data_IF_356648162645
#
_entry.id   IF_356648162645
#
_cell.length_a   1.000
_cell.length_b   1.000
_cell.length_c   1.000
_cell.angle_alpha   90.00
_cell.angle_beta   90.00
_cell.angle_gamma   90.00
#
_symmetry.space_group_name_H-M   'P 1'
#
loop_
_entity.id
_entity.type
_entity.pdbx_description
1 polymer ?
#
# COMPACT_ATOMS: atom_id res chain seq x y z
N UNK A 1 23.00 -4.04 9.51
CA UNK A 1 21.55 -4.47 10.36
C UNK A 1 21.97 -5.94 10.37
N UNK A 2 21.90 -6.90 11.50
CA UNK A 2 22.29 -8.27 11.40
C UNK A 2 20.89 -9.09 11.44
N UNK A 3 19.96 -8.27 12.25
CA UNK A 3 18.76 -9.17 11.93
C UNK A 3 18.00 -9.61 11.08
N UNK A 4 17.30 -10.73 10.73
CA UNK A 4 17.08 -11.16 10.05
C UNK A 4 15.93 -11.45 10.93
N UNK A 5 14.43 -11.66 10.04
CA UNK A 5 13.37 -12.02 10.12
C UNK A 5 12.49 -13.47 9.03
N UNK A 6 11.76 -14.15 9.80
CA UNK A 6 11.15 -14.99 9.04
C UNK A 6 9.53 -14.72 8.10
N UNK A 7 8.97 -13.74 8.63
CA UNK A 7 8.15 -12.82 8.84
C UNK A 7 8.27 -11.66 8.65
N UNK A 8 8.25 -10.43 7.67
CA UNK A 8 8.13 -9.24 7.63
C UNK A 8 6.63 -9.04 7.30
N UNK A 9 5.47 -8.08 7.50
CA UNK A 9 4.33 -7.54 7.20
C UNK A 9 4.28 -6.20 7.46
N UNK A 10 3.97 -5.81 6.38
CA UNK A 10 3.51 -4.21 6.03
C UNK A 10 2.09 -4.21 5.79
N UNK A 11 1.35 -3.32 6.69
CA UNK A 11 0.05 -3.34 6.42
C UNK A 11 -0.33 -1.77 6.52
N UNK A 12 -0.92 -1.42 5.11
CA UNK A 12 -0.97 0.44 4.53
C UNK A 12 -0.10 1.13 4.90
N UNK A 13 1.09 0.75 4.47
CA UNK A 13 2.61 1.69 4.72
C UNK A 13 2.98 2.42 2.71
N UNK A 14 2.68 1.51 2.01
CA UNK A 14 3.72 1.84 0.93
C UNK A 14 3.08 2.82 0.08
N UNK A 15 1.78 3.02 0.31
CA UNK A 15 1.07 4.43 -0.03
C UNK A 15 1.85 5.82 0.40
N UNK A 16 2.27 5.58 1.37
CA UNK A 16 3.52 6.80 1.40
C UNK A 16 4.77 6.61 1.57
N UNK A 17 5.03 5.69 0.50
CA UNK A 17 6.10 5.19 -0.23
C UNK A 17 6.36 5.93 -1.73
N UNK A 18 7.56 6.02 -2.48
CA UNK A 18 7.70 6.93 -3.52
C UNK A 18 8.30 5.29 -4.71
N UNK A 19 9.08 5.00 -3.98
CA UNK A 19 10.14 4.15 -4.52
C UNK A 19 10.15 2.89 -4.01
N UNK A 20 9.08 1.82 -4.48
CA UNK A 20 8.45 0.31 -4.08
C UNK A 20 9.99 -0.53 -4.55
N UNK A 21 10.81 -0.47 -5.50
CA UNK A 21 12.06 -0.81 -5.79
C UNK A 21 13.25 -1.34 -4.82
N UNK A 22 13.24 0.15 -4.50
CA UNK A 22 14.18 0.33 -2.87
C UNK A 22 14.01 -0.15 -1.56
N UNK A 23 12.62 0.08 -1.33
CA UNK A 23 11.76 -0.91 -0.23
C UNK A 23 11.70 -2.56 -0.67
N UNK A 24 11.67 -2.78 -1.38
CA UNK A 24 11.66 -4.42 -1.51
C UNK A 24 12.82 -4.44 -1.67
N UNK A 25 14.17 -4.18 -1.95
CA UNK A 25 15.26 -4.06 -1.98
C UNK A 25 15.60 -4.49 -0.30
N UNK A 26 15.36 -3.04 0.43
CA UNK A 26 15.57 -2.86 1.78
C UNK A 26 14.91 -3.95 2.52
N UNK A 27 13.54 -4.67 1.74
CA UNK A 27 12.60 -5.31 2.93
C UNK A 27 13.47 -6.98 2.88
N UNK A 28 13.79 -7.20 1.17
CA UNK A 28 14.87 -8.24 1.22
C UNK A 28 15.54 -8.81 2.06
N UNK A 29 16.34 -7.81 2.31
CA UNK A 29 18.01 -7.70 3.14
C UNK A 29 17.38 -7.54 4.72
N UNK A 30 16.02 -7.67 4.68
CA UNK A 30 15.65 -8.35 6.25
C UNK A 30 14.76 -9.63 6.41
N UNK A 31 15.05 -10.25 5.25
CA UNK A 31 14.38 -12.32 5.42
C UNK A 31 15.41 -12.78 5.83
N UNK A 32 15.28 -13.79 6.26
CA UNK A 32 15.45 -15.05 6.22
C UNK A 32 15.55 -15.74 4.61
N UNK A 33 16.97 -16.79 4.66
CA UNK A 33 16.32 -17.23 3.06
C UNK A 33 14.78 -17.76 2.45
N UNK A 34 13.83 -18.69 3.89
CA UNK A 34 12.92 -19.22 3.16
C UNK A 34 11.87 -17.89 3.88
N UNK A 35 11.99 -16.76 4.32
CA UNK A 35 11.22 -15.53 5.29
C UNK A 35 9.62 -15.39 3.90
N UNK A 36 9.03 -15.06 4.68
CA UNK A 36 7.81 -14.56 3.71
C UNK A 36 7.75 -12.96 4.39
N UNK A 37 7.26 -12.11 2.57
CA UNK A 37 7.01 -10.89 3.38
C UNK A 37 5.26 -10.81 2.71
N UNK A 38 4.64 -10.09 3.75
CA UNK A 38 3.24 -9.71 4.02
C UNK A 38 2.96 -8.56 3.27
N UNK A 39 2.35 -7.88 2.71
CA UNK A 39 2.29 -6.27 2.44
C UNK A 39 0.52 -6.63 2.05
N UNK A 40 -0.18 -5.16 2.55
CA UNK A 40 -1.68 -5.17 2.61
C UNK A 40 -1.59 -3.80 1.93
N UNK A 41 -1.87 -2.96 1.26
CA UNK A 41 -2.44 -1.79 0.92
C UNK A 41 -3.57 -1.83 -0.06
N UNK A 42 -3.99 -0.35 -0.14
CA UNK A 42 -5.20 0.18 -0.40
C UNK A 42 -5.31 0.21 -2.29
N UNK A 43 -6.13 -0.36 -3.01
CA UNK A 43 -5.84 -0.11 -4.57
C UNK A 43 -7.09 0.37 -5.04
N UNK A 44 -7.18 0.73 -6.53
CA UNK A 44 -8.25 0.81 -7.37
C UNK A 44 -7.99 -0.28 -7.80
N UNK A 45 -9.08 -1.31 -8.33
CA UNK A 45 -9.16 -3.03 -8.93
C UNK A 45 -8.42 -2.63 -10.34
N UNK A 46 -8.07 -1.45 -11.33
CA UNK A 46 -8.35 -0.96 -12.43
C UNK A 46 -6.74 -0.43 -12.55
N UNK A 47 -6.80 0.90 -11.90
CA UNK A 47 -5.60 1.87 -11.75
C UNK A 47 -4.90 2.88 -10.82
N UNK A 48 -3.58 2.55 -11.55
CA UNK A 48 -2.57 3.30 -10.57
C UNK A 48 -2.52 4.86 -10.52
N UNK A 49 -2.55 5.52 -9.61
CA UNK A 49 -2.62 7.10 -9.85
C UNK A 49 -2.14 7.57 -8.63
N UNK A 50 -1.34 9.06 -8.30
CA UNK A 50 -1.47 9.82 -7.44
C UNK A 50 -2.47 10.44 -7.23
N UNK A 51 -2.38 10.13 -5.52
CA UNK A 51 -3.82 10.91 -4.84
C UNK A 51 -3.17 12.49 -4.36
N UNK A 52 -4.04 13.51 -6.19
CA UNK A 52 -3.85 14.67 -5.91
C UNK A 52 -4.98 15.17 -6.40
N UNK A 53 -5.34 16.38 -6.34
CA UNK A 53 -6.73 17.39 -6.78
C UNK A 53 -6.75 17.07 -8.74
N UNK A 54 -7.54 16.51 -8.93
CA UNK A 54 -8.17 16.04 -10.79
C UNK A 54 -7.90 17.66 -11.09
N UNK A 55 -8.58 18.90 -10.74
CA UNK A 55 -8.54 19.76 -11.03
C UNK A 55 -8.81 20.75 -10.01
N UNK A 56 -9.22 22.27 -10.05
CA UNK A 56 -9.26 23.02 -9.25
C UNK A 56 -10.39 22.82 -8.12
N UNK A 57 -11.77 22.19 -9.04
CA UNK A 57 -12.93 22.28 -8.81
C UNK A 57 -13.25 20.58 -7.53
N UNK A 58 -12.12 20.18 -7.25
CA UNK A 58 -11.60 18.68 -6.60
C UNK A 58 -11.94 19.44 -5.25
N UNK A 59 -12.98 19.87 -4.76
CA UNK A 59 -13.40 20.07 -3.37
C UNK A 59 -13.06 18.69 -2.18
N UNK A 60 -13.02 17.95 -2.87
CA UNK A 60 -13.19 16.67 -1.94
C UNK A 60 -11.17 16.38 -1.46
N UNK A 61 -10.46 16.04 -2.61
CA UNK A 61 -9.20 15.41 -2.40
C UNK A 61 -8.22 17.01 -2.14
N UNK A 62 -9.06 18.41 -2.97
CA UNK A 62 -8.34 19.73 -1.80
C UNK A 62 -8.28 19.49 -0.46
N UNK A 63 -9.61 19.60 0.13
CA UNK A 63 -9.62 18.75 1.50
C UNK A 63 -8.41 18.09 2.06
N UNK A 64 -7.81 17.46 1.25
CA UNK A 64 -6.61 16.82 1.68
C UNK A 64 -5.17 16.73 1.40
N UNK A 65 -4.72 18.51 0.49
CA UNK A 65 -3.81 18.62 -0.14
C UNK A 65 -2.98 18.72 0.66
N UNK A 66 -2.82 18.70 2.23
CA UNK A 66 -1.78 19.04 2.91
C UNK A 66 -0.99 17.82 3.22
N UNK A 67 -1.60 16.66 2.67
CA UNK A 67 -1.12 15.36 2.97
C UNK A 67 0.44 14.93 1.53
N UNK A 68 1.19 14.81 1.54
CA UNK A 68 2.26 14.43 0.45
C UNK A 68 1.14 13.73 -0.51
N UNK A 69 1.75 13.60 -1.86
CA UNK A 69 0.93 12.84 -2.68
C UNK A 69 1.51 11.10 -2.56
N UNK A 70 0.37 10.72 -2.54
CA UNK A 70 0.72 9.55 -2.20
C UNK A 70 0.00 8.12 -3.15
N UNK A 71 0.89 6.96 -3.65
CA UNK A 71 0.64 6.71 -5.02
C UNK A 71 -0.50 5.52 -4.29
N UNK A 72 -1.38 5.61 -5.35
CA UNK A 72 -2.29 4.29 -5.05
C UNK A 72 -2.20 3.34 -6.22
N UNK A 73 -1.75 2.23 -5.68
CA UNK A 73 -0.97 1.15 -6.66
C UNK A 73 -2.00 0.33 -7.72
N UNK A 74 -2.47 -0.53 -8.18
CA UNK A 74 -3.24 -1.69 -8.79
C UNK A 74 -2.97 -2.46 -8.15
N UNK A 75 -3.56 -3.58 -7.33
CA UNK A 75 -3.74 -5.20 -6.84
C UNK A 75 -2.13 -5.84 -7.52
N UNK A 76 -1.98 -5.86 -9.25
CA UNK A 76 -1.33 -6.18 -9.78
C UNK A 76 0.52 -5.55 -9.88
N UNK A 77 0.47 -4.22 -9.12
CA UNK A 77 1.75 -4.07 -8.96
C UNK A 77 2.71 -4.77 -8.64
N UNK A 78 2.44 -5.46 -7.61
CA UNK A 78 3.78 -6.31 -7.30
C UNK A 78 4.45 -6.94 -8.19
N UNK A 79 3.58 -7.18 -9.50
CA UNK A 79 4.23 -8.33 -10.27
C UNK A 79 4.77 -7.83 -11.05
N UNK A 80 5.41 -6.28 -11.06
CA UNK A 80 6.47 -5.41 -12.03
C UNK A 80 7.68 -5.03 -11.16
N UNK A 81 7.33 -6.20 -9.85
CA UNK A 81 9.04 -5.99 -9.06
C UNK A 81 9.03 -7.14 -8.45
N UNK A 82 10.36 -7.63 -9.22
CA UNK A 82 10.81 -9.47 -9.00
C UNK A 82 11.93 -9.11 -8.77
N UNK A 83 12.79 -8.64 -8.17
CA UNK A 83 14.16 -8.28 -8.92
C UNK A 83 14.99 -9.08 -7.42
N UNK A 84 14.14 -8.64 -6.36
CA UNK A 84 14.64 -9.25 -5.13
C UNK A 84 13.55 -9.72 -4.16
N UNK A 85 12.57 -10.05 -4.36
CA UNK A 85 11.20 -10.71 -4.08
C UNK A 85 10.06 -11.60 -4.65
N UNK A 86 9.49 -13.09 -4.76
CA UNK A 86 8.97 -13.39 -5.46
C UNK A 86 7.70 -13.50 -4.78
N UNK A 87 6.75 -13.48 -5.96
CA UNK A 87 5.06 -12.98 -5.70
C UNK A 87 4.69 -14.61 -4.82
N UNK A 88 4.02 -15.16 -4.02
CA UNK A 88 3.90 -16.43 -3.67
C UNK A 88 2.05 -16.29 -4.06
N UNK A 89 1.31 -15.43 -3.82
CA UNK A 89 0.52 -15.35 -3.76
C UNK A 89 -0.63 -14.02 -3.73
N UNK A 90 -1.95 -14.01 -4.32
CA UNK A 90 -2.34 -12.09 -4.11
C UNK A 90 -4.20 -12.37 -4.23
N UNK A 91 -4.38 -11.94 -3.35
CA UNK A 91 -5.50 -11.20 -2.85
C UNK A 91 -5.89 -10.01 -3.23
N UNK A 92 -7.46 -9.75 -3.53
CA UNK A 92 -8.37 -8.72 -3.35
C UNK A 92 -9.31 -8.59 -2.59
N UNK A 93 -9.26 -8.02 -1.34
CA UNK A 93 -10.31 -7.49 -0.17
C UNK A 93 -11.65 -6.74 -0.85
N UNK A 94 -12.88 -6.97 -0.76
CA UNK A 94 -13.64 -6.01 -0.98
C UNK A 94 -13.83 -4.35 -0.51
N UNK A 95 -13.73 -3.68 -1.21
CA UNK A 95 -13.89 -1.99 -0.49
C UNK A 95 -15.10 -2.45 0.69
N UNK A 96 -16.11 -3.12 0.49
CA UNK A 96 -16.82 -3.58 1.16
C UNK A 96 -16.25 -3.26 2.60
N UNK A 97 -15.14 -3.61 2.86
CA UNK A 97 -14.73 -4.34 4.48
C UNK A 97 -14.04 -2.87 5.38
N UNK A 98 -13.51 -2.35 4.51
CA UNK A 98 -13.05 -0.41 4.32
C UNK A 98 -14.14 0.53 4.82
N UNK A 99 -15.06 0.20 3.88
CA UNK A 99 -16.35 1.68 3.65
C UNK A 99 -17.20 0.80 5.09
N UNK A 100 -16.96 -0.50 5.99
CA UNK A 100 -17.27 -0.29 6.95
C UNK A 100 -16.38 -0.25 8.05
N UNK A 101 -15.67 -0.19 8.08
CA UNK A 101 -14.58 0.12 9.13
C UNK A 101 -14.69 1.60 9.26
N UNK A 102 -14.24 2.69 8.23
CA UNK A 102 -14.66 4.22 8.53
C UNK A 102 -15.89 4.54 8.52
N UNK A 103 -17.02 4.00 8.48
CA UNK A 103 -18.43 3.94 8.94
C UNK A 103 -18.95 3.99 10.27
N UNK A 104 -17.90 3.21 11.16
CA UNK A 104 -17.57 2.70 12.36
C UNK A 104 -17.11 3.92 13.12
N UNK A 105 -15.94 4.04 12.65
CA UNK A 105 -14.71 5.36 13.03
C UNK A 105 -15.81 7.15 13.43
N UNK A 106 -16.21 7.35 11.85
CA UNK A 106 -17.14 8.26 11.38
C UNK A 106 -18.35 8.15 12.71
N UNK A 107 -18.83 7.07 13.17
CA UNK A 107 -19.90 7.29 14.73
C UNK A 107 -19.08 7.35 15.76
N UNK A 108 -18.22 6.95 16.03
CA UNK A 108 -17.52 7.09 17.00
C UNK A 108 -17.03 8.36 17.38
N UNK A 109 -16.45 9.40 16.22
CA UNK A 109 -15.97 10.56 16.54
C UNK A 109 -17.33 11.90 16.37
N UNK A 110 -18.18 11.22 16.34
CA UNK A 110 -19.68 12.42 15.62
C UNK A 110 -20.14 12.34 16.58
#
# INVERSE_FOLDING_TARGET
MEDKYDLVIVVELIEHLKNYELLLRKISNWMTPDGLFFIEHHCHKTFAYSYEPLDEDDSFQNSFSYLAPSPYYRPTFSLYFRDDVAVVNQWIVSGKHNSRTQGVVAKEYR
#
